data_IF_042521631449
#
_entry.id   IF_042521631449
#
_cell.length_a   1.000
_cell.length_b   1.000
_cell.length_c   1.000
_cell.angle_alpha   90.00
_cell.angle_beta   90.00
_cell.angle_gamma   90.00
#
_symmetry.space_group_name_H-M   'P 1'
#
loop_
_entity.id
_entity.type
_entity.pdbx_description
1 polymer ?
#
# COMPACT_ATOMS: atom_id res chain seq x y z
N UNK A 1 22.97 7.80 8.31
CA UNK A 1 21.81 7.41 8.92
C UNK A 1 22.05 6.50 10.03
N UNK A 2 21.10 6.68 10.95
CA UNK A 2 21.59 5.80 12.45
C UNK A 2 21.61 4.09 12.54
N UNK A 3 22.16 3.47 12.62
CA UNK A 3 22.33 1.90 12.60
C UNK A 3 21.63 2.02 13.54
N UNK A 4 20.58 0.68 12.98
CA UNK A 4 19.34 0.26 13.87
C UNK A 4 19.33 -1.34 13.45
N UNK A 5 19.08 -2.27 14.38
CA UNK A 5 19.02 -4.38 13.77
C UNK A 5 18.47 -3.82 12.58
N UNK A 6 18.94 -4.72 11.97
CA UNK A 6 18.88 -5.21 10.15
C UNK A 6 18.87 -3.82 9.34
N UNK A 7 19.27 -2.60 9.98
CA UNK A 7 19.91 -1.68 9.46
C UNK A 7 20.93 -1.09 9.45
N UNK A 8 22.25 -1.11 8.27
CA UNK A 8 23.42 -1.15 7.80
C UNK A 8 23.70 0.06 7.79
N UNK A 9 25.21 1.11 7.96
CA UNK A 9 25.50 2.34 7.16
C UNK A 9 25.35 2.03 5.66
N UNK A 10 26.16 0.69 5.25
CA UNK A 10 26.28 0.53 3.94
C UNK A 10 25.90 -0.82 3.53
N UNK A 11 25.04 -0.86 2.94
CA UNK A 11 24.46 -2.37 2.08
C UNK A 11 24.41 -2.46 0.48
N UNK A 12 23.69 -3.25 -0.12
CA UNK A 12 23.42 -3.82 -1.35
C UNK A 12 21.93 -3.41 -1.76
N UNK A 13 22.06 -2.45 -2.31
CA UNK A 13 20.47 -3.12 -2.61
C UNK A 13 20.55 -3.61 -4.54
N UNK A 14 19.52 -3.79 -4.72
CA UNK A 14 18.73 -4.75 -5.80
C UNK A 14 17.45 -3.82 -6.55
N UNK A 15 17.32 -3.05 -7.40
CA UNK A 15 16.55 -2.49 -7.76
C UNK A 15 16.26 -2.79 -9.74
N UNK A 16 14.55 -2.48 -9.94
CA UNK A 16 14.47 -2.91 -11.16
C UNK A 16 13.58 -1.55 -11.04
N UNK A 17 14.13 -0.89 -12.27
CA UNK A 17 13.34 0.02 -12.33
C UNK A 17 13.04 -0.05 -14.42
N UNK A 18 11.53 0.86 -14.82
CA UNK A 18 10.99 0.92 -16.11
C UNK A 18 10.98 2.15 -16.21
N UNK A 19 11.71 2.60 -17.28
CA UNK A 19 11.80 3.85 -18.34
C UNK A 19 11.15 4.27 -18.90
N UNK A 20 10.55 5.24 -19.35
CA UNK A 20 9.82 5.92 -20.40
C UNK A 20 10.10 7.06 -20.76
N UNK A 21 9.89 7.65 -22.48
CA UNK A 21 9.75 8.73 -22.65
C UNK A 21 8.33 9.24 -22.39
N UNK A 22 7.60 9.87 -21.87
CA UNK A 22 6.15 10.41 -22.00
C UNK A 22 5.58 9.26 -21.26
N UNK A 23 4.36 8.97 -21.18
CA UNK A 23 3.27 8.06 -20.33
C UNK A 23 4.21 7.03 -20.02
N UNK A 24 4.20 6.45 -19.19
CA UNK A 24 4.42 4.85 -19.09
C UNK A 24 3.34 4.16 -18.93
N UNK A 25 2.89 3.30 -19.52
CA UNK A 25 1.94 2.10 -20.23
C UNK A 25 1.50 1.41 -18.16
N UNK A 26 0.20 1.60 -18.08
CA UNK A 26 -0.33 0.83 -16.93
C UNK A 26 0.26 -0.36 -16.45
N UNK A 27 0.20 -1.16 -17.58
CA UNK A 27 0.78 -3.02 -17.50
C UNK A 27 2.10 -2.67 -17.09
N UNK A 28 3.22 -1.90 -16.87
CA UNK A 28 4.16 -1.97 -16.35
C UNK A 28 4.21 -2.25 -14.54
N UNK A 29 3.75 -1.16 -13.96
CA UNK A 29 2.67 -1.30 -12.89
C UNK A 29 2.35 -2.53 -12.46
N UNK A 30 1.81 -3.47 -12.85
CA UNK A 30 1.43 -4.98 -13.08
C UNK A 30 2.56 -5.75 -12.99
N UNK A 31 3.12 -5.74 -13.81
CA UNK A 31 4.49 -6.08 -14.54
C UNK A 31 5.43 -6.43 -12.79
N UNK A 32 5.77 -5.28 -12.33
CA UNK A 32 6.66 -5.24 -11.54
C UNK A 32 6.61 -6.13 -10.19
N UNK A 33 5.49 -6.18 -9.29
CA UNK A 33 5.34 -7.16 -8.27
C UNK A 33 5.67 -8.32 -8.74
N UNK A 34 5.13 -8.59 -9.33
CA UNK A 34 4.94 -10.12 -10.34
C UNK A 34 6.55 -10.55 -10.79
N UNK A 35 7.04 -10.02 -11.33
CA UNK A 35 8.70 -10.20 -11.43
C UNK A 35 9.33 -10.24 -10.17
N UNK A 36 9.38 -9.33 -9.63
CA UNK A 36 9.81 -8.93 -8.18
C UNK A 36 8.92 -10.67 -7.48
N UNK A 37 8.08 -11.23 -7.07
CA UNK A 37 7.54 -12.33 -7.04
C UNK A 37 8.32 -13.77 -7.44
N UNK A 38 8.71 -13.47 -8.51
CA UNK A 38 9.18 -14.61 -9.30
C UNK A 38 10.53 -14.32 -9.06
N UNK A 39 11.48 -13.24 -8.99
CA UNK A 39 12.58 -13.40 -8.59
C UNK A 39 12.97 -13.83 -7.23
N UNK A 40 12.20 -13.18 -6.20
CA UNK A 40 12.32 -13.52 -4.81
C UNK A 40 12.06 -15.44 -4.75
N UNK A 41 10.84 -15.87 -5.34
CA UNK A 41 10.50 -17.04 -5.23
C UNK A 41 11.74 -18.30 -5.73
N UNK A 42 12.82 -17.91 -6.87
CA UNK A 42 13.82 -18.32 -7.58
C UNK A 42 14.64 -18.30 -6.03
N UNK A 43 14.55 -17.86 -5.48
CA UNK A 43 15.79 -17.56 -4.29
C UNK A 43 15.65 -18.46 -3.29
N UNK A 44 14.33 -19.38 -2.99
CA UNK A 44 13.79 -20.24 -2.15
C UNK A 44 14.81 -21.18 -1.72
N UNK A 45 15.53 -21.43 -3.00
CA UNK A 45 16.27 -22.38 -2.91
C UNK A 45 17.46 -22.67 -2.42
N UNK A 46 17.94 -21.23 -2.26
CA UNK A 46 19.31 -20.45 -1.24
C UNK A 46 19.25 -20.34 0.02
N UNK A 47 17.46 -20.85 0.56
CA UNK A 47 17.08 -20.08 2.04
C UNK A 47 16.73 -19.00 2.15
N UNK A 48 16.19 -17.98 1.21
CA UNK A 48 15.90 -17.15 1.40
C UNK A 48 14.34 -17.58 2.01
N UNK A 49 13.85 -16.55 2.90
CA UNK A 49 12.62 -16.88 3.41
C UNK A 49 11.37 -16.32 2.61
N UNK A 50 10.27 -17.14 2.51
CA UNK A 50 8.71 -16.70 1.45
C UNK A 50 8.59 -15.13 2.16
N UNK A 51 7.92 -14.56 0.73
CA UNK A 51 7.74 -13.20 0.59
C UNK A 51 6.78 -12.57 0.16
N UNK A 52 6.03 -11.59 1.09
CA UNK A 52 4.71 -11.63 0.47
C UNK A 52 4.83 -9.96 0.12
N UNK A 53 4.36 -9.83 -1.08
CA UNK A 53 3.88 -8.12 -1.69
C UNK A 53 2.88 -7.24 -1.30
N UNK A 54 3.04 -6.65 -0.29
CA UNK A 54 1.82 -5.49 0.01
C UNK A 54 1.54 -4.58 -0.84
N UNK A 55 0.56 -4.35 -1.89
CA UNK A 55 -0.09 -3.59 -2.63
C UNK A 55 -0.63 -2.55 -2.49
N UNK A 56 -0.93 -1.44 -2.36
CA UNK A 56 -1.67 0.07 -2.86
C UNK A 56 -1.81 0.53 -3.87
N UNK A 57 -3.16 1.63 -3.97
CA UNK A 57 -2.53 2.74 -4.90
C UNK A 57 -3.09 3.57 -4.07
N UNK A 58 -2.08 4.79 -4.42
CA UNK A 58 -2.05 5.90 -3.91
C UNK A 58 -3.42 6.94 -4.22
N UNK A 59 -4.40 6.89 -5.34
CA UNK A 59 -5.45 7.02 -5.58
C UNK A 59 -6.44 6.88 -4.99
N UNK A 60 -6.70 5.10 -5.01
CA UNK A 60 -7.43 5.15 -3.48
C UNK A 60 -7.83 5.76 -2.47
N UNK A 61 -6.53 5.60 -1.82
CA UNK A 61 -6.66 6.86 -0.37
C UNK A 61 -6.92 7.86 -0.37
N UNK A 62 -6.00 8.46 -1.66
CA UNK A 62 -6.38 9.98 -2.06
C UNK A 62 -7.40 10.24 -2.20
N UNK A 63 -8.42 9.81 -2.94
CA UNK A 63 -9.66 9.71 -3.65
C UNK A 63 -10.84 9.64 -2.43
N UNK A 64 -10.62 8.74 -1.33
CA UNK A 64 -11.41 8.65 -0.26
C UNK A 64 -11.19 9.38 0.59
N UNK A 65 -9.82 9.50 1.16
CA UNK A 65 -9.32 10.81 1.86
C UNK A 65 -10.54 12.13 1.73
N UNK A 66 -10.10 12.38 0.35
CA UNK A 66 -10.61 13.39 -0.02
C UNK A 66 -12.24 13.73 -0.39
N UNK A 67 -12.96 12.41 -0.85
CA UNK A 67 -14.39 12.44 -0.45
C UNK A 67 -14.72 12.25 0.82
N UNK A 68 -14.12 12.42 2.11
CA UNK A 68 -14.21 12.12 3.21
C UNK A 68 -14.55 14.12 3.77
N UNK A 69 -14.02 14.82 2.78
CA UNK A 69 -13.23 16.59 3.34
C UNK A 69 -12.40 16.67 3.42
N UNK A 70 -11.14 15.88 3.87
CA UNK A 70 -10.29 15.79 4.07
C UNK A 70 -9.12 16.56 3.23
N UNK A 71 -8.42 17.62 3.61
CA UNK A 71 -7.59 18.20 2.64
C UNK A 71 -6.09 18.17 2.88
N UNK A 72 -5.75 17.90 3.87
CA UNK A 72 -4.50 17.10 4.39
C UNK A 72 -3.99 16.13 4.05
N UNK A 73 -4.39 15.46 3.08
CA UNK A 73 -3.77 14.18 2.76
C UNK A 73 -2.59 12.85 2.61
N UNK A 74 -1.54 13.82 3.09
CA UNK A 74 -0.26 13.65 3.52
C UNK A 74 -0.27 13.13 4.79
N UNK A 75 -1.27 14.49 5.61
CA UNK A 75 -1.17 14.35 7.30
C UNK A 75 -2.08 12.96 7.77
N UNK A 76 -3.00 12.69 6.66
CA UNK A 76 -3.44 11.28 7.09
C UNK A 76 -2.79 10.24 6.95
N UNK A 77 -2.01 10.01 5.69
CA UNK A 77 -1.09 8.74 4.97
C UNK A 77 0.01 8.84 6.04
N UNK A 78 0.91 9.76 6.71
CA UNK A 78 1.80 9.99 7.61
C UNK A 78 1.18 9.10 9.11
N UNK A 79 -0.32 9.30 9.29
CA UNK A 79 -0.75 9.09 10.26
C UNK A 79 -1.28 7.62 10.07
N UNK A 80 -1.47 6.82 9.19
CA UNK A 80 -2.06 5.76 8.77
C UNK A 80 -0.59 4.69 8.60
N UNK A 81 0.69 5.48 8.07
CA UNK A 81 1.90 4.75 7.92
C UNK A 81 1.98 3.89 9.28
N UNK A 82 1.87 4.86 10.43
CA UNK A 82 2.28 4.43 11.81
C UNK A 82 1.52 3.51 12.72
N UNK A 83 -0.08 2.89 11.89
CA UNK A 83 -0.84 2.44 12.05
C UNK A 83 -0.40 1.36 13.43
N UNK A 84 0.59 0.33 13.00
CA UNK A 84 1.12 -1.13 13.13
C UNK A 84 1.52 -0.54 14.56
N UNK A 85 2.27 0.29 14.74
CA UNK A 85 3.23 1.16 15.68
C UNK A 85 2.95 1.47 16.62
N UNK A 86 2.04 2.66 16.74
CA UNK A 86 1.06 2.77 17.94
C UNK A 86 -0.27 2.85 18.06
N UNK A 87 -0.99 1.99 16.86
CA UNK A 87 -2.47 1.10 17.26
C UNK A 87 -3.28 2.05 16.82
N UNK A 88 -4.47 1.29 16.71
CA UNK A 88 -5.57 2.50 16.26
C UNK A 88 -6.17 3.50 16.80
N UNK A 89 -6.15 3.96 17.92
CA UNK A 89 -6.65 4.81 18.60
C UNK A 89 -5.53 6.37 19.18
N UNK A 90 -4.36 5.82 18.67
CA UNK A 90 -3.06 6.80 18.71
C UNK A 90 -3.66 7.15 17.39
N UNK A 91 -3.73 6.60 16.30
CA UNK A 91 -3.62 7.28 15.06
C UNK A 91 -4.92 8.13 14.95
N UNK A 92 -6.23 7.31 15.28
CA UNK A 92 -7.52 8.39 15.18
C UNK A 92 -7.20 9.64 16.14
N UNK A 93 -6.57 9.83 17.37
CA UNK A 93 -6.49 11.01 18.01
C UNK A 93 -5.25 12.16 16.75
N UNK A 94 -4.51 11.04 16.54
CA UNK A 94 -3.20 12.24 15.33
C UNK A 94 -4.04 12.89 14.76
N UNK A 95 -4.78 11.86 13.91
CA UNK A 95 -5.97 12.36 12.77
C UNK A 95 -6.44 13.62 13.06
N UNK A 96 -7.65 13.06 14.40
CA UNK A 96 -8.15 14.65 14.81
C UNK A 96 -7.30 15.97 15.37
N UNK A 97 -6.11 15.74 15.88
CA UNK A 97 -5.46 17.08 16.36
C UNK A 97 -4.46 17.53 15.03
N UNK A 98 -4.01 16.36 14.07
CA UNK A 98 -2.70 16.87 13.26
C UNK A 98 -3.51 17.93 11.87
N UNK A 99 -4.41 16.67 11.35
CA UNK A 99 -5.05 17.01 10.47
C UNK A 99 -6.54 17.71 10.53
N UNK A 100 -7.17 17.63 11.51
CA UNK A 100 -8.82 18.30 12.32
C UNK A 100 -9.60 17.07 11.33
N UNK A 101 -9.35 16.25 11.90
CA UNK A 101 -10.71 14.78 11.32
C UNK A 101 -11.07 15.22 12.17
N UNK A 102 -12.49 15.07 12.07
CA UNK A 102 -13.78 14.36 13.22
C UNK A 102 -13.84 13.38 13.46
N UNK A 103 -14.10 12.71 14.51
CA UNK A 103 -14.47 11.13 14.90
C UNK A 103 -14.45 10.13 14.02
N UNK A 104 -15.51 10.62 13.05
CA UNK A 104 -16.43 9.62 12.41
C UNK A 104 -15.53 9.83 10.89
N UNK A 105 -14.79 10.85 10.18
CA UNK A 105 -13.60 10.64 9.47
C UNK A 105 -12.44 9.88 9.88
N UNK A 106 -11.95 10.01 11.31
CA UNK A 106 -10.67 9.87 11.23
C UNK A 106 -10.71 7.47 11.42
N UNK A 107 -12.12 7.46 12.04
CA UNK A 107 -12.93 5.79 11.85
C UNK A 107 -12.97 5.62 10.89
N UNK A 108 -13.62 6.20 9.63
CA UNK A 108 -13.24 5.74 8.08
C UNK A 108 -12.00 5.56 7.95
N UNK A 109 -10.99 6.72 7.84
CA UNK A 109 -9.43 6.27 7.77
C UNK A 109 -8.83 5.14 7.95
N UNK A 110 -9.33 4.88 9.50
CA UNK A 110 -9.15 3.84 10.00
C UNK A 110 -9.66 2.31 9.49
N UNK A 111 -11.03 2.58 9.05
CA UNK A 111 -11.40 1.24 8.52
C UNK A 111 -11.07 1.07 7.12
N UNK A 112 -10.84 1.87 6.56
CA UNK A 112 -10.24 1.71 4.84
C UNK A 112 -9.05 1.10 4.82
N UNK A 113 -8.05 1.33 6.17
CA UNK A 113 -6.70 0.95 6.44
C UNK A 113 -6.82 -0.55 7.10
N UNK A 114 -8.02 -0.95 7.37
CA UNK A 114 -7.93 -2.59 8.00
C UNK A 114 -8.55 -2.99 6.35
N UNK A 115 -8.87 -2.66 5.04
CA UNK A 115 -9.13 -3.72 3.77
C UNK A 115 -7.78 -4.13 3.54
N UNK A 116 -7.76 -5.85 3.19
CA UNK A 116 -6.87 -6.49 2.86
C UNK A 116 -6.78 -7.28 2.13
N UNK A 117 -6.71 -7.99 1.02
CA UNK A 117 -6.81 -9.30 0.72
C UNK A 117 -6.37 -9.66 -0.74
N UNK A 118 -6.15 -11.03 -1.28
CA UNK A 118 -5.46 -11.14 -2.51
C UNK A 118 -6.42 -11.52 -3.58
N UNK A 119 -7.58 -10.80 -3.72
CA UNK A 119 -8.50 -11.06 -4.39
C UNK A 119 -9.31 -10.09 -4.85
N UNK A 120 -10.19 -9.61 -5.88
CA UNK A 120 -11.13 -8.73 -6.50
C UNK A 120 -11.96 -8.32 -5.29
N UNK A 121 -12.34 -8.94 -4.24
CA UNK A 121 -13.42 -8.49 -3.31
C UNK A 121 -12.90 -6.99 -2.28
N UNK A 122 -11.23 -6.99 -2.61
CA UNK A 122 -11.12 -5.91 -1.96
C UNK A 122 -11.57 -4.80 -2.52
N UNK A 123 -11.88 -4.76 -3.90
CA UNK A 123 -12.42 -3.49 -4.68
C UNK A 123 -13.93 -3.49 -4.15
N UNK A 124 -14.77 -4.35 -3.96
CA UNK A 124 -15.86 -4.48 -3.45
C UNK A 124 -16.04 -3.86 -1.70
N UNK A 125 -15.27 -4.01 -1.09
CA UNK A 125 -15.09 -3.95 0.19
C UNK A 125 -15.17 -2.38 0.41
N UNK A 126 -13.94 -1.53 -0.94
CA UNK A 126 -13.68 -0.28 -0.69
C UNK A 126 -15.58 0.65 -1.31
N UNK A 127 -15.56 0.06 -2.34
CA UNK A 127 -16.92 0.87 -2.79
C UNK A 127 -17.97 0.42 -1.19
N UNK A 128 -18.19 -0.92 -1.18
CA UNK A 128 -18.91 -0.45 0.13
C UNK A 128 -18.95 0.06 1.15
N UNK A 129 -17.66 0.72 1.76
CA UNK A 129 -17.09 1.30 2.46
C UNK A 129 -17.38 3.39 1.88
N UNK A 130 -16.78 3.16 0.78
CA UNK A 130 -17.59 4.79 -0.09
C UNK A 130 -19.00 4.77 0.28
N UNK A 131 -19.75 4.18 -0.60
CA UNK A 131 -21.05 4.16 -0.40
C UNK A 131 -21.73 4.57 0.88
N UNK A 132 -21.25 3.83 2.38
CA UNK A 132 -21.84 4.00 3.65
C UNK A 132 -21.15 5.70 3.66
N UNK A 133 -20.26 6.50 3.51
CA UNK A 133 -19.89 7.35 3.80
C UNK A 133 -20.15 9.09 2.63
N UNK A 134 -21.12 8.07 1.45
CA UNK A 134 -21.55 9.02 -0.18
C UNK A 134 -20.35 9.81 -0.77
N UNK A 135 -19.25 8.69 -0.48
CA UNK A 135 -18.15 9.74 -1.19
C UNK A 135 -18.38 9.14 -2.95
N UNK A 136 -17.98 10.07 -3.81
CA UNK A 136 -18.18 9.40 -5.23
C UNK A 136 -17.00 10.55 -5.39
N UNK A 137 -15.92 9.62 -6.12
CA UNK A 137 -14.72 10.61 -6.89
C UNK A 137 -14.07 9.52 -8.09
N UNK A 138 -13.83 10.57 -8.85
CA UNK A 138 -13.20 9.84 -10.25
C UNK A 138 -11.91 9.58 -9.92
N UNK A 139 -11.34 10.05 -8.81
CA UNK A 139 -9.83 9.69 -8.79
C UNK A 139 -9.87 8.00 -7.92
N UNK A 140 -10.96 8.13 -7.43
CA UNK A 140 -10.78 6.56 -6.47
C UNK A 140 -11.23 5.69 -6.98
N UNK A 141 -12.48 5.67 -8.37
CA UNK A 141 -12.55 4.95 -8.82
C UNK A 141 -11.26 4.60 -9.99
N UNK A 142 -11.03 5.10 -10.30
CA UNK A 142 -9.85 4.85 -11.46
C UNK A 142 -8.23 4.21 -10.64
N UNK A 143 -8.12 4.63 -8.92
CA UNK A 143 -7.26 3.95 -8.31
C UNK A 143 -7.69 2.33 -8.15
N UNK A 144 -9.29 2.40 -8.16
CA UNK A 144 -9.37 1.13 -7.76
C UNK A 144 -9.35 -0.05 -9.44
N UNK A 145 -9.75 0.77 -10.51
CA UNK A 145 -9.78 0.01 -11.36
C UNK A 145 -8.33 -0.59 -11.75
N UNK A 146 -7.40 0.27 -11.53
CA UNK A 146 -6.19 0.25 -11.09
C UNK A 146 -5.62 -1.27 -10.68
N UNK A 147 -5.96 -0.96 -9.50
CA UNK A 147 -5.60 -1.94 -8.24
C UNK A 147 -6.12 -3.31 -8.25
N UNK A 148 -7.48 -3.31 -8.73
CA UNK A 148 -8.78 -4.27 -9.48
C UNK A 148 -7.18 -5.19 -10.70
N UNK A 149 -7.02 -4.87 -11.57
CA UNK A 149 -6.06 -4.99 -12.54
C UNK A 149 -4.97 -5.70 -12.17
N UNK A 150 -4.52 -5.50 -10.86
CA UNK A 150 -3.39 -5.95 -10.50
C UNK A 150 -3.27 -6.94 -9.43
N UNK A 151 -3.99 -6.96 -8.37
CA UNK A 151 -4.73 -7.97 -8.24
C UNK A 151 -5.37 -9.05 -8.85
N UNK A 152 -6.05 -9.29 -9.43
CA UNK A 152 -6.56 -9.89 -10.85
C UNK A 152 -5.03 -10.66 -11.40
N UNK A 153 -4.69 -9.96 -12.42
CA UNK A 153 -3.13 -10.73 -12.76
C UNK A 153 -2.58 -11.24 -11.37
N UNK A 154 -2.08 -10.75 -10.45
CA UNK A 154 -1.39 -11.08 -9.45
C UNK A 154 -2.26 -13.11 -8.60
N UNK A 155 -3.52 -12.80 -9.08
CA UNK A 155 -4.03 -13.85 -8.53
C UNK A 155 -4.13 -15.06 -8.97
N UNK A 156 -3.50 -14.71 -10.70
CA UNK A 156 -3.77 -15.91 -11.55
C UNK A 156 -1.84 -16.27 -11.76
N UNK A 157 -1.17 -15.57 -11.56
CA UNK A 157 0.50 -15.52 -11.83
C UNK A 157 1.14 -15.48 -10.34
N UNK A 158 0.93 -15.12 -9.67
CA UNK A 158 1.51 -15.24 -8.29
C UNK A 158 0.65 -15.31 -7.05
N UNK A 159 -0.26 -16.31 -6.90
CA UNK A 159 -1.72 -17.09 -5.91
C UNK A 159 -0.66 -16.43 -4.75
N UNK A 160 -1.71 -15.57 -3.68
CA UNK A 160 -1.06 -15.55 -2.17
C UNK A 160 0.16 -14.73 -1.91
N UNK A 161 0.55 -14.31 -2.85
CA UNK A 161 1.97 -13.82 -2.94
C UNK A 161 1.96 -12.26 -2.91
N UNK A 162 1.13 -11.56 -3.61
CA UNK A 162 0.74 -10.19 -4.00
C UNK A 162 -0.86 -10.20 -3.32
N UNK A 163 -0.42 -9.24 -2.59
CA UNK A 163 -1.72 -8.81 -1.26
C UNK A 163 -2.02 -7.54 -1.41
N UNK A 164 -3.32 -6.83 -1.74
CA UNK A 164 -3.70 -5.58 -1.71
C UNK A 164 -3.72 -4.95 0.12
N UNK A 165 -3.22 -4.40 0.20
CA UNK A 165 -3.35 -3.51 2.00
C UNK A 165 -3.30 -1.94 1.80
N UNK A 166 -4.29 -1.98 2.02
CA UNK A 166 -4.92 -0.41 1.99
C UNK A 166 -4.22 0.93 3.46
N UNK A 167 -3.39 -0.15 3.84
CA UNK A 167 -2.91 0.74 5.16
C UNK A 167 -1.44 0.98 4.64
N UNK A 168 -0.84 0.44 3.52
CA UNK A 168 0.80 1.37 2.94
C UNK A 168 0.34 2.13 2.48
N UNK A 169 1.35 2.94 2.85
CA UNK A 169 1.21 4.95 2.93
C UNK A 169 2.75 4.56 2.46
N UNK A 170 3.58 3.76 1.67
CA UNK A 170 5.11 4.29 1.32
C UNK A 170 5.39 5.28 0.04
N UNK A 171 6.18 6.15 0.42
CA UNK A 171 6.97 7.44 -0.60
C UNK A 171 5.84 8.66 -0.86
N UNK A 172 5.06 9.19 0.20
CA UNK A 172 4.28 10.54 0.06
C UNK A 172 4.70 11.48 -0.72
N UNK A 173 6.07 11.70 -0.79
CA UNK A 173 6.05 12.49 -1.42
C UNK A 173 6.72 12.29 -3.37
N UNK A 174 6.93 10.69 -3.32
CA UNK A 174 7.18 10.52 -4.64
C UNK A 174 6.29 9.62 -5.62
N UNK A 175 5.49 8.53 -4.99
CA UNK A 175 4.81 8.05 -5.63
C UNK A 175 3.47 8.26 -6.46
N UNK A 176 2.81 8.41 -7.39
CA UNK A 176 1.58 8.91 -7.40
C UNK A 176 0.63 7.72 -7.89
N UNK A 177 0.40 6.01 -8.11
CA UNK A 177 0.05 5.14 -8.38
C UNK A 177 0.05 4.52 -7.46
N UNK A 178 0.99 3.64 -7.75
CA UNK A 178 1.03 2.13 -7.61
C UNK A 178 2.24 2.15 -6.35
N UNK A 179 1.94 1.61 -4.95
CA UNK A 179 2.93 1.79 -4.22
C UNK A 179 3.35 -0.17 -3.77
N UNK A 180 3.81 -0.59 -3.20
CA UNK A 180 4.11 -1.45 -3.32
C UNK A 180 5.10 -2.15 -1.42
N UNK A 181 5.33 -2.63 -0.75
CA UNK A 181 6.16 -2.69 0.66
C UNK A 181 6.48 -4.55 0.43
N UNK A 182 7.62 -5.15 0.50
CA UNK A 182 7.73 -6.41 0.78
C UNK A 182 7.90 -7.00 1.84
N UNK A 183 7.06 -7.58 2.72
CA UNK A 183 7.12 -8.32 3.78
C UNK A 183 7.66 -9.84 4.03
N UNK A 184 8.33 -10.63 5.00
CA UNK A 184 8.61 -11.59 5.66
C UNK A 184 8.14 -11.91 6.52
N UNK A 185 7.44 -12.73 6.65
CA UNK A 185 6.83 -13.05 8.29
C UNK A 185 8.04 -13.89 9.62
N UNK A 186 9.03 -14.49 8.69
CA UNK A 186 10.27 -14.98 8.80
C UNK A 186 11.32 -13.84 9.74
N UNK A 187 11.23 -12.94 9.40
CA UNK A 187 12.39 -12.00 9.95
C UNK A 187 11.50 -10.81 10.97
N UNK A 188 10.45 -11.44 11.10
CA UNK A 188 9.42 -10.63 13.05
C UNK A 188 9.26 -8.67 12.64
N UNK A 189 9.92 -8.32 13.61
CA UNK A 189 9.68 -7.13 13.67
C UNK A 189 10.16 -6.23 12.77
N UNK A 190 11.24 -6.99 11.63
CA UNK A 190 11.73 -6.14 11.07
C UNK A 190 11.45 -6.87 9.53
N UNK A 191 10.36 -7.34 9.00
CA UNK A 191 9.82 -7.76 8.40
C UNK A 191 9.89 -6.67 6.82
N UNK A 192 9.77 -5.46 6.81
CA UNK A 192 9.93 -4.72 5.62
C UNK A 192 11.41 -4.98 5.27
N UNK A 193 11.64 -5.73 3.38
CA UNK A 193 12.21 -5.97 3.25
C UNK A 193 12.74 -4.46 1.73
N UNK A 194 11.58 -4.46 1.36
CA UNK A 194 11.75 -3.28 0.15
C UNK A 194 10.43 -3.07 0.01
N UNK A 195 10.93 -1.42 -0.54
CA UNK A 195 9.45 -0.68 -1.22
C UNK A 195 9.76 -0.42 -2.39
N UNK A 196 8.64 0.39 -3.36
CA UNK A 196 8.37 0.90 -4.16
C UNK A 196 7.30 1.71 -4.81
#
# INVERSE_FOLDING_TARGET
>A
ERPQDGRFREFVQADIDVVGAGDLPYHYEVELPLVIAEALGSLAAIGVPPVRILVNNRKVAEGFYRGLGLTDIDGVLRGIDKLDKVGPAAVAASLMVDVGASAEQAAACLELATISGSDATVVDRVHALAARHAITSGLLETGLVELGALITAAAERAPGVVVADLKIARGLDYYTRTVFELESDALGAQSALGAG
#
